data_IF_290646106598
#
_entry.id   IF_290646106598
#
_cell.length_a   1.000
_cell.length_b   1.000
_cell.length_c   1.000
_cell.angle_alpha   90.00
_cell.angle_beta   90.00
_cell.angle_gamma   90.00
#
_symmetry.space_group_name_H-M   'P 1'
#
loop_
_entity.id
_entity.type
_entity.pdbx_description
1 polymer ?
#
# COMPACT_ATOMS: atom_id res chain seq x y z
N UNK A 1 -71.73 -52.46 -20.92
CA UNK A 1 -72.10 -51.23 -21.36
C UNK A 1 -71.54 -49.66 -20.94
N UNK A 2 -70.87 -49.92 -19.86
CA UNK A 2 -70.47 -48.67 -19.10
C UNK A 2 -69.20 -48.58 -19.62
N UNK A 3 -67.89 -49.22 -19.52
CA UNK A 3 -66.77 -48.77 -20.35
C UNK A 3 -66.58 -48.03 -21.37
N UNK A 4 -67.18 -48.17 -22.38
CA UNK A 4 -67.53 -47.57 -23.67
C UNK A 4 -67.85 -46.35 -23.49
N UNK A 5 -68.89 -45.67 -22.84
CA UNK A 5 -69.01 -44.44 -22.07
C UNK A 5 -68.46 -43.69 -21.79
N UNK A 6 -67.65 -43.97 -21.02
CA UNK A 6 -66.33 -43.58 -19.73
C UNK A 6 -65.03 -43.36 -21.15
N UNK A 7 -65.02 -43.87 -21.96
CA UNK A 7 -63.81 -43.77 -22.99
C UNK A 7 -64.20 -42.44 -23.77
N UNK A 8 -65.62 -42.56 -24.24
CA UNK A 8 -66.21 -41.36 -25.12
C UNK A 8 -65.94 -40.35 -24.61
N UNK A 9 -66.35 -40.21 -23.37
CA UNK A 9 -66.29 -39.19 -22.58
C UNK A 9 -64.70 -38.74 -21.99
N UNK A 10 -63.87 -39.47 -21.94
CA UNK A 10 -62.84 -38.96 -21.57
C UNK A 10 -61.97 -38.10 -22.90
N UNK A 11 -62.05 -39.00 -24.50
CA UNK A 11 -61.87 -38.45 -25.54
C UNK A 11 -62.59 -37.30 -25.81
N UNK A 12 -63.86 -36.94 -25.80
CA UNK A 12 -64.44 -35.70 -26.00
C UNK A 12 -63.79 -34.57 -24.89
N UNK A 13 -63.49 -34.58 -23.75
CA UNK A 13 -62.67 -34.06 -23.20
C UNK A 13 -61.29 -33.78 -23.82
N UNK A 14 -60.91 -34.63 -23.94
CA UNK A 14 -59.26 -34.70 -24.59
C UNK A 14 -59.39 -33.65 -25.98
N UNK A 15 -60.50 -34.01 -26.47
CA UNK A 15 -60.63 -32.81 -28.24
C UNK A 15 -60.57 -31.78 -27.25
N UNK A 16 -61.73 -31.05 -26.81
CA UNK A 16 -62.00 -29.70 -26.24
C UNK A 16 -60.98 -29.17 -25.69
N UNK A 17 -60.11 -29.80 -24.48
CA UNK A 17 -58.96 -29.30 -24.62
C UNK A 17 -57.88 -29.21 -25.42
N UNK A 18 -57.76 -29.76 -26.13
CA UNK A 18 -56.99 -29.70 -27.57
C UNK A 18 -57.30 -28.59 -28.27
N UNK A 19 -58.44 -28.29 -28.96
CA UNK A 19 -58.78 -27.34 -29.36
C UNK A 19 -59.12 -26.16 -28.63
N UNK A 20 -59.32 -25.64 -27.79
CA UNK A 20 -58.74 -24.63 -26.35
C UNK A 20 -57.42 -24.22 -26.52
N UNK A 21 -56.62 -25.09 -26.64
CA UNK A 21 -55.41 -24.99 -26.70
C UNK A 21 -55.07 -24.33 -28.17
N UNK A 22 -55.34 -24.57 -28.69
CA UNK A 22 -55.11 -24.60 -30.45
C UNK A 22 -55.40 -22.99 -30.27
N UNK A 23 -56.98 -22.84 -29.53
CA UNK A 23 -57.07 -21.53 -29.98
C UNK A 23 -56.58 -20.67 -29.20
N UNK A 24 -56.40 -20.74 -28.31
CA UNK A 24 -55.39 -19.63 -27.41
C UNK A 24 -53.82 -19.31 -27.96
N UNK A 25 -53.29 -20.91 -28.89
CA UNK A 25 -52.32 -20.10 -29.49
C UNK A 25 -52.28 -19.55 -30.75
N UNK A 26 -53.49 -19.69 -31.50
CA UNK A 26 -53.82 -18.80 -32.89
C UNK A 26 -54.50 -17.36 -32.15
N UNK A 27 -54.58 -17.41 -31.03
CA UNK A 27 -55.09 -16.22 -30.38
C UNK A 27 -53.94 -15.27 -29.90
N UNK A 28 -53.20 -15.70 -29.20
CA UNK A 28 -51.76 -15.34 -29.04
C UNK A 28 -50.54 -15.02 -30.38
N UNK A 29 -50.51 -15.97 -31.38
CA UNK A 29 -50.08 -15.57 -32.33
C UNK A 29 -50.83 -14.77 -33.48
N UNK A 30 -52.28 -14.30 -32.78
CA UNK A 30 -53.08 -12.88 -33.68
C UNK A 30 -52.03 -11.69 -33.01
N UNK A 31 -52.68 -11.96 -31.44
CA UNK A 31 -51.87 -10.57 -30.86
C UNK A 31 -50.44 -10.12 -30.88
N UNK A 32 -49.83 -11.11 -31.35
CA UNK A 32 -48.25 -11.20 -31.42
C UNK A 32 -48.18 -10.50 -32.82
N UNK A 33 -49.08 -11.04 -33.94
CA UNK A 33 -49.18 -10.26 -35.64
C UNK A 33 -49.67 -8.75 -35.34
N UNK A 34 -50.36 -8.21 -34.80
CA UNK A 34 -51.49 -6.91 -33.96
C UNK A 34 -50.11 -6.12 -33.09
N UNK A 35 -49.50 -6.87 -32.68
CA UNK A 35 -48.18 -6.28 -31.97
C UNK A 35 -47.16 -5.68 -33.04
N UNK A 36 -46.90 -6.25 -33.94
CA UNK A 36 -46.07 -6.07 -35.30
C UNK A 36 -46.51 -5.33 -35.97
N UNK A 37 -47.91 -4.98 -36.44
CA UNK A 37 -48.40 -3.85 -37.27
C UNK A 37 -49.29 -3.17 -36.41
N UNK A 38 -49.27 -2.79 -35.41
CA UNK A 38 -50.35 -1.57 -35.05
C UNK A 38 -49.86 -0.66 -33.98
N UNK A 39 -48.49 -0.35 -33.36
CA UNK A 39 -47.97 0.42 -32.25
C UNK A 39 -47.63 1.89 -32.79
N UNK A 40 -47.98 3.12 -32.47
CA UNK A 40 -47.54 4.30 -33.28
C UNK A 40 -46.54 4.27 -32.39
N UNK A 41 -45.04 4.94 -33.26
CA UNK A 41 -44.00 4.70 -32.53
C UNK A 41 -44.16 6.16 -31.01
N UNK A 42 -44.79 6.77 -30.99
CA UNK A 42 -44.94 7.98 -29.34
C UNK A 42 -45.47 6.75 -28.36
N UNK A 43 -46.50 5.67 -28.84
CA UNK A 43 -47.41 4.73 -27.81
C UNK A 43 -46.13 3.91 -27.36
N UNK A 44 -44.86 2.85 -28.32
CA UNK A 44 -44.24 2.33 -28.49
C UNK A 44 -43.17 3.18 -27.13
N UNK A 45 -42.72 4.16 -27.58
CA UNK A 45 -41.79 5.18 -26.76
C UNK A 45 -42.36 5.26 -25.29
N UNK A 46 -43.88 5.83 -25.62
CA UNK A 46 -44.44 5.67 -24.12
C UNK A 46 -44.71 4.76 -22.75
N UNK A 47 -44.83 3.73 -23.45
CA UNK A 47 -44.60 2.36 -23.18
C UNK A 47 -43.19 1.89 -22.34
N UNK A 48 -41.92 1.88 -23.09
CA UNK A 48 -40.53 1.67 -22.80
C UNK A 48 -40.19 3.39 -21.82
N UNK A 49 -40.56 4.17 -21.75
CA UNK A 49 -40.45 5.16 -21.10
C UNK A 49 -41.30 4.51 -19.70
N UNK A 50 -42.80 4.41 -19.32
CA UNK A 50 -43.16 4.05 -19.07
C UNK A 50 -42.62 2.53 -17.76
N UNK A 51 -41.93 1.64 -18.31
CA UNK A 51 -41.21 0.32 -18.29
C UNK A 51 -40.10 0.89 -17.18
N UNK A 52 -39.21 1.50 -18.18
CA UNK A 52 -37.86 2.19 -17.36
C UNK A 52 -38.15 3.01 -16.31
N UNK A 53 -39.15 3.56 -16.23
CA UNK A 53 -39.53 4.16 -14.82
C UNK A 53 -39.81 3.38 -13.86
N UNK A 54 -40.85 2.61 -13.92
CA UNK A 54 -40.93 1.39 -13.06
C UNK A 54 -39.68 0.16 -12.62
N UNK A 55 -38.96 0.42 -13.05
CA UNK A 55 -37.83 -0.12 -12.39
C UNK A 55 -36.38 1.01 -12.41
N UNK A 56 -36.91 1.99 -12.18
CA UNK A 56 -35.81 3.06 -11.52
C UNK A 56 -35.53 4.11 -12.61
N UNK A 57 -35.10 3.93 -13.58
CA UNK A 57 -34.36 5.49 -14.93
C UNK A 57 -35.08 6.29 -14.66
N UNK A 58 -34.72 7.70 -14.49
CA UNK A 58 -35.68 8.82 -14.40
C UNK A 58 -36.06 9.34 -15.92
N UNK A 59 -37.12 9.84 -15.73
CA UNK A 59 -37.60 10.35 -16.56
C UNK A 59 -37.16 11.68 -17.57
N UNK A 60 -36.00 12.11 -16.81
CA UNK A 60 -35.21 13.17 -17.36
C UNK A 60 -33.78 12.00 -18.21
N UNK A 61 -33.61 11.04 -17.86
CA UNK A 61 -32.45 10.54 -18.34
C UNK A 61 -33.03 10.11 -19.81
N UNK A 62 -34.33 9.44 -19.65
CA UNK A 62 -34.73 9.06 -20.90
C UNK A 62 -35.22 9.96 -22.20
N UNK A 63 -35.35 10.95 -21.38
CA UNK A 63 -35.62 12.60 -22.61
C UNK A 63 -34.56 13.10 -22.98
N UNK A 64 -33.31 13.11 -22.50
CA UNK A 64 -32.31 13.70 -22.67
C UNK A 64 -31.39 12.82 -23.85
N UNK A 65 -31.48 11.34 -23.52
CA UNK A 65 -30.41 10.80 -24.71
C UNK A 65 -31.45 10.70 -25.89
N UNK A 66 -31.29 10.82 -26.93
CA UNK A 66 -32.39 10.82 -27.78
C UNK A 66 -31.81 9.45 -28.88
N UNK A 67 -33.02 8.57 -29.11
CA UNK A 67 -32.66 7.20 -30.29
C UNK A 67 -33.07 7.92 -31.47
N UNK A 68 -32.93 8.83 -31.84
CA UNK A 68 -33.15 9.25 -33.27
C UNK A 68 -34.71 8.73 -33.72
N UNK A 69 -35.01 9.08 -35.37
CA UNK A 69 -35.82 8.87 -35.76
C UNK A 69 -36.38 7.49 -36.44
N UNK A 70 -35.89 6.55 -36.55
CA UNK A 70 -35.86 5.73 -37.13
C UNK A 70 -36.07 4.40 -35.99
N UNK A 71 -37.23 4.01 -36.33
CA UNK A 71 -38.47 3.02 -35.17
C UNK A 71 -37.35 1.80 -35.17
N UNK A 72 -36.79 1.37 -36.25
CA UNK A 72 -36.28 0.10 -35.57
C UNK A 72 -34.99 0.30 -35.18
N UNK A 73 -34.35 1.03 -34.78
CA UNK A 73 -32.92 1.26 -34.36
C UNK A 73 -33.46 1.79 -32.94
N UNK A 74 -34.12 2.77 -32.87
CA UNK A 74 -34.50 3.12 -31.58
C UNK A 74 -35.52 2.08 -30.49
N UNK A 75 -36.05 1.32 -31.30
CA UNK A 75 -36.45 -0.33 -30.77
C UNK A 75 -35.34 -1.09 -30.37
N UNK A 76 -34.57 -1.34 -31.19
CA UNK A 76 -33.53 -2.14 -31.06
C UNK A 76 -32.31 -1.74 -29.45
N UNK A 77 -31.82 -0.22 -29.29
CA UNK A 77 -30.99 0.42 -28.68
C UNK A 77 -32.12 -0.15 -27.14
N UNK A 78 -33.66 0.64 -27.43
CA UNK A 78 -34.03 0.56 -26.00
C UNK A 78 -34.14 -1.34 -25.34
N UNK A 79 -34.51 -2.49 -26.42
CA UNK A 79 -34.67 -3.50 -25.93
C UNK A 79 -32.88 -3.76 -25.87
N UNK A 80 -31.87 -3.72 -26.07
CA UNK A 80 -30.62 -3.86 -25.53
C UNK A 80 -30.30 -3.06 -24.26
N UNK A 81 -30.70 -1.61 -24.01
CA UNK A 81 -30.48 -1.07 -22.48
C UNK A 81 -31.20 -1.77 -21.73
N UNK A 82 -32.74 -2.05 -22.12
CA UNK A 82 -33.15 -2.98 -21.00
C UNK A 82 -32.34 -4.26 -20.33
N UNK A 83 -32.08 -4.93 -21.71
CA UNK A 83 -31.13 -6.43 -21.28
C UNK A 83 -30.15 -6.48 -20.38
N UNK A 84 -29.10 -5.16 -20.81
CA UNK A 84 -28.05 -4.60 -19.58
C UNK A 84 -28.26 -4.08 -18.06
N UNK A 85 -29.87 -3.27 -17.87
CA UNK A 85 -30.15 -3.16 -16.96
C UNK A 85 -31.03 -4.38 -15.93
N UNK A 86 -31.32 -5.41 -16.77
CA UNK A 86 -32.05 -6.89 -16.29
C UNK A 86 -31.18 -7.54 -15.42
N UNK A 87 -29.83 -7.91 -16.63
CA UNK A 87 -28.84 -8.60 -16.69
C UNK A 87 -27.43 -8.34 -15.85
N UNK A 88 -27.27 -6.75 -15.50
CA UNK A 88 -25.97 -6.37 -14.95
C UNK A 88 -24.91 -6.35 -16.12
N UNK A 89 -25.07 -7.32 -16.99
CA UNK A 89 -23.86 -7.76 -18.16
C UNK A 89 -24.59 -6.70 -18.98
N UNK A 90 -23.32 -5.92 -19.21
CA UNK A 90 -23.18 -4.77 -20.23
C UNK A 90 -23.07 -5.67 -21.88
N UNK A 91 -23.98 -5.34 -22.58
CA UNK A 91 -23.73 -5.49 -23.83
C UNK A 91 -21.56 -4.80 -24.51
N UNK A 92 -20.76 -5.99 -24.62
CA UNK A 92 -19.85 -5.56 -25.06
C UNK A 92 -19.68 -5.10 -26.55
N UNK A 93 -19.43 -4.06 -27.36
CA UNK A 93 -19.25 -3.60 -28.58
C UNK A 93 -18.36 -5.01 -29.41
N UNK A 94 -18.72 -5.39 -30.32
CA UNK A 94 -17.91 -6.12 -31.24
C UNK A 94 -15.78 -5.55 -30.99
N UNK A 95 -15.85 -4.27 -31.35
CA UNK A 95 -14.73 -3.49 -31.22
C UNK A 95 -14.00 -3.52 -30.07
N UNK A 96 -14.76 -3.41 -29.08
CA UNK A 96 -14.40 -3.80 -27.61
C UNK A 96 -14.03 -4.96 -26.66
N UNK A 97 -14.60 -6.20 -27.66
CA UNK A 97 -14.28 -7.59 -27.32
C UNK A 97 -12.95 -7.81 -28.52
N UNK A 98 -12.67 -7.40 -29.33
CA UNK A 98 -11.74 -7.47 -29.91
C UNK A 98 -10.48 -7.34 -29.52
N UNK A 99 -10.50 -5.89 -29.40
CA UNK A 99 -9.39 -5.39 -27.95
C UNK A 99 -9.57 -6.15 -26.79
N UNK A 100 -10.45 -6.68 -25.94
CA UNK A 100 -10.38 -7.31 -24.90
C UNK A 100 -9.59 -8.76 -25.50
N UNK A 101 -9.41 -9.47 -26.03
CA UNK A 101 -9.11 -10.63 -26.00
C UNK A 101 -7.51 -10.33 -26.31
N UNK A 102 -7.07 -9.81 -26.74
CA UNK A 102 -5.62 -9.28 -26.72
C UNK A 102 -5.51 -8.58 -25.42
N UNK A 103 -5.74 -8.06 -24.62
CA UNK A 103 -5.65 -7.33 -23.37
C UNK A 103 -5.16 -7.82 -21.96
N UNK A 104 -4.32 -7.38 -21.81
CA UNK A 104 -3.80 -8.17 -20.81
C UNK A 104 -4.47 -7.60 -19.20
N UNK A 105 -4.75 -8.73 -18.18
CA UNK A 105 -5.36 -8.42 -17.35
C UNK A 105 -4.47 -7.50 -16.30
N UNK A 106 -4.76 -6.61 -15.11
CA UNK A 106 -4.11 -6.18 -13.86
C UNK A 106 -3.41 -7.45 -12.78
N UNK A 107 -4.05 -8.49 -12.60
CA UNK A 107 -3.66 -9.28 -12.07
C UNK A 107 -2.28 -10.29 -13.24
N UNK A 108 -2.45 -10.45 -14.24
CA UNK A 108 -1.55 -11.22 -15.18
C UNK A 108 -0.33 -10.19 -15.30
N UNK A 109 -0.47 -8.85 -15.49
CA UNK A 109 0.51 -8.11 -15.53
C UNK A 109 1.14 -7.91 -14.30
N UNK A 110 0.90 -7.91 -13.20
CA UNK A 110 1.57 -7.59 -11.53
C UNK A 110 2.41 -9.05 -11.54
N UNK A 111 2.16 -10.45 -12.20
CA UNK A 111 2.85 -11.11 -12.52
C UNK A 111 4.25 -10.95 -13.26
N UNK A 112 3.80 -10.44 -14.48
CA UNK A 112 4.85 -10.22 -14.68
C UNK A 112 5.88 -9.04 -14.13
N UNK A 113 5.08 -7.79 -13.89
CA UNK A 113 5.88 -7.10 -13.12
C UNK A 113 6.75 -7.84 -11.88
N UNK A 114 6.63 -8.55 -11.17
CA UNK A 114 7.39 -8.87 -10.46
C UNK A 114 8.43 -9.75 -10.88
N UNK A 115 8.72 -10.10 -12.11
CA UNK A 115 9.92 -10.63 -12.63
C UNK A 115 10.66 -9.43 -13.14
N UNK A 116 10.18 -8.60 -13.66
CA UNK A 116 10.74 -7.45 -13.96
C UNK A 116 11.57 -6.22 -12.92
N UNK A 117 10.86 -6.72 -11.54
CA UNK A 117 11.42 -5.95 -10.31
C UNK A 117 12.15 -6.88 -9.85
N UNK A 118 12.46 -8.45 -10.26
CA UNK A 118 13.76 -9.19 -9.44
C UNK A 118 15.10 -9.08 -10.53
N UNK A 119 14.75 -8.76 -11.79
CA UNK A 119 16.00 -8.43 -12.42
C UNK A 119 16.43 -6.59 -12.32
N UNK A 120 15.45 -5.81 -11.99
CA UNK A 120 16.51 -4.50 -11.71
C UNK A 120 17.49 -4.62 -10.88
N UNK A 121 17.88 -5.75 -10.31
CA UNK A 121 19.56 -5.64 -9.28
C UNK A 121 18.87 -5.18 -8.03
N UNK A 122 17.75 -4.89 -7.54
CA UNK A 122 17.28 -4.01 -6.38
C UNK A 122 17.89 -5.34 -5.12
N UNK A 123 17.81 -4.54 -3.43
CA UNK A 123 18.30 -5.84 -2.73
C UNK A 123 17.10 -6.36 -2.07
N UNK A 124 17.09 -7.95 -1.87
CA UNK A 124 16.25 -8.53 -1.34
C UNK A 124 14.95 -7.47 -0.23
N UNK A 125 15.83 -7.05 0.56
CA UNK A 125 14.69 -6.32 1.45
C UNK A 125 13.70 -4.89 0.55
N UNK A 126 14.29 -4.66 -0.10
CA UNK A 126 13.54 -3.90 -0.93
C UNK A 126 12.50 -4.33 -1.79
N UNK A 127 12.80 -5.54 -2.67
CA UNK A 127 12.05 -6.78 -3.38
C UNK A 127 10.73 -7.31 -2.29
N UNK A 128 10.91 -7.56 -1.26
CA UNK A 128 10.15 -7.90 -0.29
C UNK A 128 8.97 -6.76 0.32
N UNK A 129 9.54 -5.33 -0.05
CA UNK A 129 8.40 -4.47 -0.05
C UNK A 129 7.66 -3.96 -1.40
N UNK A 130 8.24 -4.02 -1.99
CA UNK A 130 7.35 -3.96 -3.60
C UNK A 130 6.71 -5.17 -3.47
N UNK A 131 6.94 -6.21 -3.50
CA UNK A 131 5.81 -7.67 -3.13
C UNK A 131 4.81 -7.21 -1.96
N UNK A 132 4.93 -6.75 -0.66
CA UNK A 132 4.11 -6.63 -0.45
C UNK A 132 2.90 -5.50 -0.66
N UNK A 133 3.33 -3.92 -1.57
CA UNK A 133 2.93 -3.91 -2.17
C UNK A 133 1.60 -4.05 -2.95
N UNK A 134 2.27 -5.11 -4.11
CA UNK A 134 1.68 -5.55 -4.83
C UNK A 134 0.41 -6.58 -4.54
N UNK A 135 1.17 -6.99 -2.99
CA UNK A 135 0.06 -8.22 -2.44
C UNK A 135 -1.14 -6.63 -2.11
N UNK A 136 -0.94 -5.98 -2.08
CA UNK A 136 -2.22 -5.21 -1.80
C UNK A 136 -2.90 -4.38 -2.34
N UNK A 137 -2.71 -4.05 -3.71
CA UNK A 137 -2.99 -4.22 -5.06
C UNK A 137 -3.83 -4.99 -5.61
N UNK A 138 -3.59 -6.05 -5.46
CA UNK A 138 -4.51 -7.26 -5.49
C UNK A 138 -5.71 -7.57 -4.93
N UNK A 139 -5.32 -6.99 -3.60
CA UNK A 139 -6.54 -7.14 -2.95
C UNK A 139 -7.77 -5.73 -3.11
N UNK A 140 -7.43 -4.66 -4.05
CA UNK A 140 -7.58 -3.46 -3.44
C UNK A 140 -8.27 -3.08 -4.88
N UNK A 141 -7.48 -4.07 -5.85
CA UNK A 141 -8.05 -3.60 -7.34
C UNK A 141 -8.45 -5.19 -8.09
N UNK A 142 -9.94 -4.89 -9.31
CA UNK A 142 -10.32 -5.76 -9.49
C UNK A 142 -9.39 -6.72 -10.33
N UNK A 143 -9.11 -7.89 -10.78
CA UNK A 143 -8.85 -8.88 -11.88
C UNK A 143 -9.45 -8.12 -13.31
N UNK A 144 -9.14 -6.71 -14.04
CA UNK A 144 -9.88 -5.98 -15.35
C UNK A 144 -8.55 -6.16 -16.26
N UNK A 145 -8.90 -5.67 -17.66
CA UNK A 145 -8.02 -5.54 -18.22
C UNK A 145 -7.43 -3.84 -18.15
N UNK A 146 -5.95 -3.96 -18.12
CA UNK A 146 -5.37 -2.35 -17.93
C UNK A 146 -6.15 -1.43 -18.14
N UNK A 147 -6.73 -1.02 -19.24
CA UNK A 147 -7.00 -0.46 -19.92
C UNK A 147 -8.53 0.27 -19.05
N UNK A 148 -9.31 -0.92 -18.36
CA UNK A 148 -10.52 -0.04 -17.78
C UNK A 148 -10.16 0.07 -16.43
N UNK A 149 -9.13 -0.28 -15.78
CA UNK A 149 -8.99 0.18 -14.55
C UNK A 149 -8.69 1.71 -14.54
N UNK A 150 -9.79 2.43 -13.91
CA UNK A 150 -10.34 3.80 -13.83
C UNK A 150 -9.57 4.52 -13.10
N UNK A 151 -8.91 5.21 -13.16
CA UNK A 151 -8.69 6.78 -12.00
C UNK A 151 -9.24 6.64 -10.81
N UNK A 152 -10.67 6.41 -11.06
CA UNK A 152 -11.64 6.80 -9.64
C UNK A 152 -11.31 5.76 -8.93
N UNK A 153 -11.21 3.92 -9.38
CA UNK A 153 -11.12 3.14 -8.78
C UNK A 153 -9.84 2.72 -7.84
N UNK A 154 -8.85 3.89 -8.16
CA UNK A 154 -7.30 3.59 -7.96
C UNK A 154 -7.39 4.65 -6.56
N UNK A 155 -8.04 5.73 -7.25
CA UNK A 155 -8.53 6.65 -5.99
C UNK A 155 -8.99 6.17 -4.70
N UNK A 156 -10.31 5.54 -4.86
CA UNK A 156 -11.58 4.90 -3.66
C UNK A 156 -10.21 4.08 -3.08
N UNK A 157 -9.02 3.24 -3.91
CA UNK A 157 -8.72 2.39 -3.01
C UNK A 157 -7.69 2.93 -2.09
N UNK A 158 -6.98 3.96 -2.65
CA UNK A 158 -5.87 4.70 -1.86
C UNK A 158 -6.68 5.71 -0.92
N UNK A 159 -7.78 6.18 -0.77
CA UNK A 159 -8.67 6.66 0.18
C UNK A 159 -8.86 6.06 1.17
N UNK A 160 -8.71 4.67 0.59
CA UNK A 160 -9.40 3.34 2.11
C UNK A 160 -8.43 3.49 2.99
N UNK A 161 -7.21 3.86 2.43
CA UNK A 161 -5.94 3.64 3.22
C UNK A 161 -5.50 4.76 4.16
N UNK A 162 -5.84 6.39 3.23
CA UNK A 162 -5.77 7.18 3.70
C UNK A 162 -6.97 7.22 5.21
N UNK A 163 -8.13 6.53 5.12
CA UNK A 163 -9.30 6.97 5.90
C UNK A 163 -9.07 5.85 7.25
N UNK A 164 -7.96 4.53 7.07
CA UNK A 164 -7.19 3.65 8.07
C UNK A 164 -6.18 4.66 9.14
N UNK A 165 -6.21 5.99 8.44
CA UNK A 165 -4.86 6.49 9.07
C UNK A 165 -3.31 5.87 8.41
N UNK A 166 -3.62 5.53 7.29
CA UNK A 166 -2.08 4.62 6.74
C UNK A 166 -1.58 5.59 5.41
N UNK A 167 -2.04 6.62 5.50
CA UNK A 167 -1.33 7.68 4.51
C UNK A 167 0.16 7.20 3.95
N UNK A 168 0.67 6.74 4.95
CA UNK A 168 2.45 6.52 4.44
C UNK A 168 2.42 5.19 3.45
N UNK A 169 1.46 4.19 3.80
CA UNK A 169 1.10 3.19 2.96
C UNK A 169 0.52 3.47 1.87
N UNK A 170 -0.35 3.80 2.08
CA UNK A 170 -1.42 4.79 0.20
C UNK A 170 -0.28 5.18 -0.48
N UNK A 171 0.89 6.43 -0.65
CA UNK A 171 1.74 6.81 -0.85
C UNK A 171 2.48 5.64 -1.47
N UNK A 172 3.47 4.81 -0.84
CA UNK A 172 3.99 3.77 -1.21
C UNK A 172 3.31 2.94 -2.32
N UNK A 173 2.03 2.56 -2.44
CA UNK A 173 1.29 1.52 -2.83
C UNK A 173 1.04 2.43 -4.52
N UNK A 174 0.84 3.76 -4.52
CA UNK A 174 0.64 4.28 -5.51
C UNK A 174 1.47 4.99 -6.31
N UNK A 175 2.67 4.69 -5.50
CA UNK A 175 3.86 4.71 -5.92
C UNK A 175 4.61 3.68 -7.12
N UNK A 176 3.81 1.97 -6.41
CA UNK A 176 4.67 0.72 -6.76
C UNK A 176 3.57 1.09 -8.02
N UNK A 177 2.19 0.74 -8.19
CA UNK A 177 0.55 0.85 -8.95
C UNK A 177 1.46 2.41 -10.30
N UNK A 178 2.05 3.28 -9.89
CA UNK A 178 2.45 4.02 -10.91
C UNK A 178 3.61 3.56 -11.92
N UNK A 179 4.72 3.04 -11.14
CA UNK A 179 5.59 2.12 -11.73
C UNK A 179 5.20 1.05 -12.27
N UNK A 180 4.44 0.01 -11.98
CA UNK A 180 4.15 -0.77 -12.51
C UNK A 180 2.89 -0.45 -13.95
N UNK A 181 1.89 0.41 -13.92
CA UNK A 181 1.93 1.43 -15.27
C UNK A 181 2.43 1.38 -16.27
N UNK A 182 3.89 2.14 -15.73
CA UNK A 182 4.93 2.87 -16.61
C UNK A 182 5.42 2.09 -17.03
N UNK A 183 5.99 0.30 -16.38
CA UNK A 183 6.38 -0.79 -17.14
C UNK A 183 5.57 -1.10 -18.05
N UNK A 184 3.98 -0.85 -18.05
CA UNK A 184 3.38 -2.05 -18.91
C UNK A 184 3.52 -0.94 -20.35
N UNK A 185 3.14 0.44 -19.73
CA UNK A 185 3.43 1.61 -21.06
C UNK A 185 4.43 1.17 -22.25
N UNK A 186 5.74 0.78 -21.45
CA UNK A 186 6.82 0.70 -22.29
C UNK A 186 6.73 -0.90 -22.22
N UNK A 187 6.12 -1.93 -22.29
CA UNK A 187 5.94 -2.88 -22.81
C UNK A 187 4.96 -2.90 -24.43
N UNK A 188 4.19 -1.78 -24.02
CA UNK A 188 2.99 -1.40 -25.02
C UNK A 188 1.67 -1.94 -24.73
N UNK A 189 1.36 -2.54 -23.76
CA UNK A 189 0.28 -2.81 -23.22
C UNK A 189 -0.72 -1.54 -23.10
N UNK A 190 -0.64 -0.83 -22.78
CA UNK A 190 -1.41 0.76 -22.35
C UNK A 190 -0.70 1.64 -22.89
N UNK A 191 -1.33 2.91 -23.37
CA UNK A 191 -0.89 4.45 -23.74
C UNK A 191 -1.06 5.55 -22.43
N UNK A 192 -1.54 5.05 -21.91
CA UNK A 192 -1.74 5.92 -20.27
C UNK A 192 -1.28 5.82 -19.17
N UNK A 193 -0.77 6.26 -18.34
CA UNK A 193 -0.97 6.51 -16.77
C UNK A 193 -2.01 6.32 -15.95
N UNK A 194 -3.05 6.09 -15.80
CA UNK A 194 -4.28 6.16 -15.05
C UNK A 194 -4.14 6.48 -12.90
N UNK A 195 -3.03 6.14 -12.58
CA UNK A 195 -2.57 6.34 -11.21
C UNK A 195 -1.98 7.87 -11.19
N UNK A 196 -1.54 8.43 -12.62
CA UNK A 196 -0.60 10.04 -13.01
C UNK A 196 -1.84 11.11 -11.83
N UNK A 197 -2.80 10.77 -12.53
CA UNK A 197 -4.01 11.73 -12.35
C UNK A 197 -4.31 11.69 -10.64
N UNK A 198 -4.21 10.61 -10.06
CA UNK A 198 -4.26 10.88 -8.51
C UNK A 198 -3.16 11.60 -7.38
N UNK A 199 -3.39 12.21 -6.71
CA UNK A 199 -2.69 12.62 -5.73
C UNK A 199 -2.32 11.85 -4.83
N UNK A 200 -0.66 12.02 -4.67
CA UNK A 200 -0.11 11.56 -3.33
C UNK A 200 -0.67 11.74 -1.88
N UNK A 201 -0.82 10.63 -1.26
CA UNK A 201 -1.11 11.21 0.58
C UNK A 201 0.00 11.95 0.96
N UNK A 202 -0.35 13.15 1.43
CA UNK A 202 0.87 13.59 2.71
C UNK A 202 0.56 13.25 3.63
N UNK A 203 2.00 13.00 4.17
CA UNK A 203 2.45 12.19 5.65
C UNK A 203 2.93 12.76 6.59
N UNK A 204 2.64 13.34 7.36
CA UNK A 204 3.30 13.71 8.19
C UNK A 204 4.22 12.82 9.35
N UNK A 205 5.27 13.07 9.65
CA UNK A 205 6.06 12.03 10.71
C UNK A 205 5.67 12.31 11.90
N UNK A 206 4.62 10.98 12.39
CA UNK A 206 4.39 11.30 13.43
C UNK A 206 5.33 11.12 14.74
N UNK A 207 6.30 10.28 14.61
CA UNK A 207 7.63 9.65 15.19
C UNK A 207 8.31 10.72 16.37
N UNK A 208 8.06 10.78 17.44
CA UNK A 208 8.39 11.94 18.33
C UNK A 208 10.34 11.43 18.59
N UNK A 209 10.56 12.41 18.66
CA UNK A 209 12.34 12.46 18.62
C UNK A 209 12.20 12.09 20.49
N UNK A 210 13.97 11.69 20.90
CA UNK A 210 13.83 11.34 21.93
C UNK A 210 15.34 12.56 22.74
N UNK A 211 14.83 12.67 23.65
CA UNK A 211 15.79 13.60 25.22
C UNK A 211 16.96 12.87 24.93
N UNK A 212 17.73 14.01 25.88
CA UNK A 212 18.73 13.52 26.78
C UNK A 212 18.89 12.92 27.88
N UNK A 213 17.39 13.56 28.84
CA UNK A 213 16.82 12.98 29.80
C UNK A 213 16.13 11.91 29.84
N UNK A 214 15.18 11.48 28.75
CA UNK A 214 14.25 10.16 28.13
C UNK A 214 15.75 9.56 28.09
N UNK A 215 16.50 9.68 27.11
CA UNK A 215 17.85 8.66 27.34
C UNK A 215 18.34 8.23 28.64
N UNK A 216 18.28 8.60 29.25
CA UNK A 216 19.10 8.80 30.82
C UNK A 216 17.72 7.63 31.76
N UNK A 217 16.18 7.91 31.25
CA UNK A 217 15.30 7.19 31.98
C UNK A 217 14.91 5.81 31.36
N UNK A 218 15.28 5.85 30.34
CA UNK A 218 15.14 4.34 29.30
C UNK A 218 16.53 3.51 29.93
N UNK A 219 17.54 4.57 29.75
CA UNK A 219 18.44 3.35 30.35
C UNK A 219 18.73 2.74 31.26
N UNK A 220 18.38 3.65 32.34
CA UNK A 220 17.53 3.15 33.63
C UNK A 220 16.91 1.91 33.57
N UNK A 221 15.71 2.16 33.15
CA UNK A 221 14.47 0.73 33.07
C UNK A 221 15.16 -0.08 32.42
N UNK A 222 16.18 0.14 31.35
CA UNK A 222 16.85 -0.97 30.89
C UNK A 222 17.64 -1.83 31.76
N UNK A 223 18.02 -1.82 33.43
CA UNK A 223 18.54 -2.75 34.06
C UNK A 223 17.90 -3.93 34.44
N UNK A 224 17.01 -4.00 34.17
CA UNK A 224 15.99 -5.32 34.18
C UNK A 224 15.96 -6.10 32.35
N UNK A 225 16.63 -5.56 31.67
CA UNK A 225 16.94 -5.93 30.36
C UNK A 225 18.23 -6.73 30.28
N UNK A 226 18.59 -7.97 29.33
CA UNK A 226 19.80 -7.58 29.07
C UNK A 226 20.86 -7.52 29.03
N UNK A 227 22.19 -7.25 29.45
CA UNK A 227 23.10 -6.30 29.37
C UNK A 227 23.83 -6.13 28.04
N UNK A 228 23.25 -6.44 27.32
CA UNK A 228 23.85 -6.01 25.88
C UNK A 228 23.29 -4.67 25.58
N UNK A 229 21.94 -4.92 26.20
CA UNK A 229 20.60 -3.17 25.73
C UNK A 229 21.52 -2.35 25.74
N UNK A 230 21.77 -2.18 27.16
CA UNK A 230 22.23 -0.92 27.50
C UNK A 230 23.94 -0.49 26.63
N UNK A 231 24.71 -1.65 26.43
CA UNK A 231 26.16 -1.44 25.57
C UNK A 231 25.59 -0.59 24.30
N UNK A 232 24.50 -1.33 23.83
CA UNK A 232 24.34 -1.17 22.28
C UNK A 232 23.76 0.12 22.11
N UNK A 233 22.82 0.55 23.48
CA UNK A 233 22.13 1.75 23.97
C UNK A 233 23.40 3.23 23.78
N UNK A 234 24.22 2.83 24.59
CA UNK A 234 25.37 3.50 24.16
C UNK A 234 26.54 3.73 23.09
N UNK A 235 26.64 2.28 22.60
CA UNK A 235 27.33 2.07 21.41
C UNK A 235 26.65 2.90 19.88
N UNK A 236 25.26 2.65 20.29
CA UNK A 236 24.23 3.52 19.16
C UNK A 236 24.58 5.03 18.82
N UNK A 237 24.75 5.71 20.29
CA UNK A 237 24.80 6.80 20.37
C UNK A 237 26.07 7.41 20.20
N UNK A 238 26.97 7.44 20.73
CA UNK A 238 28.35 7.05 20.65
C UNK A 238 28.94 7.06 18.99
N UNK A 239 28.50 6.27 18.76
CA UNK A 239 28.92 6.23 16.64
C UNK A 239 27.83 6.64 16.30
N UNK A 240 26.30 7.29 16.31
CA UNK A 240 25.59 7.13 15.24
C UNK A 240 25.20 6.49 14.73
N UNK A 241 25.88 5.12 14.63
CA UNK A 241 25.19 4.27 13.25
C UNK A 241 23.80 3.96 13.32
N UNK A 242 23.52 3.03 12.54
CA UNK A 242 22.32 2.72 12.21
C UNK A 242 22.47 1.11 12.77
N UNK A 243 21.02 0.93 13.62
CA UNK A 243 20.80 -0.63 14.09
C UNK A 243 21.59 -1.69 13.26
N UNK A 244 21.03 -1.63 12.09
CA UNK A 244 21.59 -3.11 11.44
C UNK A 244 22.82 -3.07 11.47
N UNK A 245 23.60 -1.81 10.87
CA UNK A 245 25.27 -1.96 10.88
C UNK A 245 25.90 -1.96 12.32
N UNK A 246 25.26 -1.58 13.14
CA UNK A 246 25.43 -1.78 14.51
C UNK A 246 25.75 -3.50 15.06
N UNK A 247 24.48 -4.13 14.60
CA UNK A 247 24.81 -5.64 14.47
C UNK A 247 25.53 -6.28 13.79
N UNK A 248 26.31 -5.96 13.08
CA UNK A 248 27.08 -6.40 11.75
C UNK A 248 28.53 -5.92 12.58
N UNK A 249 29.34 -5.08 12.69
CA UNK A 249 30.21 -4.70 13.76
C UNK A 249 30.87 -5.64 14.48
N UNK A 250 32.11 -5.98 13.67
CA UNK A 250 33.21 -7.12 14.25
C UNK A 250 34.08 -6.45 14.73
N UNK A 251 35.01 -7.40 16.06
CA UNK A 251 36.27 -6.86 16.79
C UNK A 251 37.56 -6.82 15.52
N UNK A 252 37.21 -7.52 14.32
CA UNK A 252 37.88 -7.38 12.89
C UNK A 252 38.17 -6.29 12.87
N UNK A 253 36.95 -5.10 12.99
CA UNK A 253 36.57 -4.35 12.32
C UNK A 253 37.88 -2.60 12.96
N UNK A 254 38.09 -3.57 13.92
CA UNK A 254 38.76 -2.12 14.54
C UNK A 254 40.24 -2.11 14.64
N UNK A 255 41.11 -1.18 14.02
CA UNK A 255 42.16 -1.17 13.47
C UNK A 255 43.00 0.15 13.88
N UNK A 256 44.16 -0.09 14.65
CA UNK A 256 44.53 0.98 14.96
C UNK A 256 44.08 2.41 15.73
N UNK A 257 42.81 1.86 16.63
CA UNK A 257 41.83 3.19 17.49
C UNK A 257 40.75 3.85 16.64
N UNK A 258 40.42 2.81 15.28
CA UNK A 258 38.89 3.39 14.27
C UNK A 258 38.59 2.28 13.81
N UNK A 259 37.29 2.43 14.47
CA UNK A 259 36.12 1.73 13.45
C UNK A 259 35.73 1.43 12.72
N UNK A 260 36.42 0.55 11.66
CA UNK A 260 35.49 0.67 10.04
C UNK A 260 33.74 0.28 9.81
N UNK A 261 33.43 1.23 8.87
CA UNK A 261 31.69 0.81 9.15
C UNK A 261 31.27 1.30 7.63
N UNK A 262 31.43 -0.03 6.85
CA UNK A 262 30.33 0.12 5.57
C UNK A 262 29.40 0.31 6.28
N UNK A 263 28.23 1.27 5.63
CA UNK A 263 26.76 1.07 5.79
C UNK A 263 26.22 0.00 4.63
N UNK A 264 25.59 -0.54 5.12
CA UNK A 264 24.85 -1.92 4.40
C UNK A 264 23.45 -0.98 3.77
N UNK A 265 22.98 -0.02 4.46
CA UNK A 265 21.82 0.86 3.36
C UNK A 265 22.52 1.90 2.26
N UNK A 266 23.89 2.17 2.25
CA UNK A 266 23.85 3.68 1.41
C UNK A 266 25.50 3.00 0.83
N UNK A 267 25.76 2.06 1.33
CA UNK A 267 27.52 1.69 1.01
C UNK A 267 28.54 2.69 1.26
N UNK A 268 28.28 3.92 2.34
CA UNK A 268 29.47 4.65 3.07
C UNK A 268 30.06 4.21 3.54
N UNK A 269 31.35 4.09 3.12
CA UNK A 269 32.52 3.83 4.12
C UNK A 269 33.02 4.98 5.40
N UNK A 270 32.86 4.63 6.64
CA UNK A 270 33.74 5.83 7.69
C UNK A 270 34.62 5.02 8.53
N UNK A 271 35.73 5.28 8.92
CA UNK A 271 36.64 4.76 9.98
C UNK A 271 36.20 6.16 11.20
N UNK A 272 35.52 5.54 12.45
CA UNK A 272 35.09 6.21 13.40
C UNK A 272 36.29 6.31 14.47
N UNK A 273 36.95 7.19 15.40
CA UNK A 273 38.14 7.03 16.15
C UNK A 273 37.38 6.81 17.14
N UNK A 274 38.00 5.35 18.28
CA UNK A 274 37.65 5.17 19.50
C UNK A 274 37.70 5.84 20.90
N UNK A 275 38.05 7.16 20.65
CA UNK A 275 38.20 8.18 21.28
C UNK A 275 37.30 9.05 20.92
N UNK A 276 36.25 8.93 20.52
CA UNK A 276 34.97 9.53 21.24
C UNK A 276 34.21 9.40 22.48
N UNK A 277 33.39 10.56 22.44
CA UNK A 277 33.03 11.01 24.04
C UNK A 277 31.69 11.62 23.53
N UNK A 278 30.61 11.35 24.34
CA UNK A 278 29.20 12.43 24.11
C UNK A 278 29.12 12.60 25.76
N UNK A 279 29.44 13.63 25.98
CA UNK A 279 29.57 14.69 27.22
C UNK A 279 28.64 14.73 27.67
N UNK A 280 27.24 15.36 27.43
CA UNK A 280 26.06 15.37 27.97
C UNK A 280 25.18 14.29 28.44
N UNK A 281 26.06 12.61 27.78
CA UNK A 281 25.28 11.57 28.47
C UNK A 281 26.56 10.87 29.67
N UNK A 282 27.91 11.12 29.74
CA UNK A 282 29.10 10.45 29.75
C UNK A 282 29.28 9.51 29.23
N UNK A 283 29.31 9.19 28.17
CA UNK A 283 29.48 8.01 27.57
C UNK A 283 30.79 8.47 27.12
N UNK A 284 31.92 7.02 27.18
CA UNK A 284 33.33 6.93 26.08
C UNK A 284 32.94 6.07 25.51
N UNK A 285 33.36 6.03 24.56
CA UNK A 285 33.17 5.12 23.09
C UNK A 285 34.21 3.80 23.66
N UNK A 286 35.73 4.20 23.60
CA UNK A 286 36.44 2.98 24.50
C UNK A 286 35.98 2.11 25.48
N UNK A 287 35.15 2.95 26.26
CA UNK A 287 35.15 2.44 27.84
C UNK A 287 33.70 1.38 28.01
N UNK A 288 32.78 1.94 26.46
CA UNK A 288 31.67 1.10 26.11
C UNK A 288 32.16 -0.06 25.32
N UNK A 289 33.28 0.08 24.43
CA UNK A 289 33.87 -1.26 23.65
C UNK A 289 34.23 -2.15 24.62
N UNK A 290 35.24 -1.62 25.44
CA UNK A 290 35.86 -2.37 26.61
C UNK A 290 34.79 -2.92 27.54
N UNK A 291 33.92 -2.50 27.52
CA UNK A 291 33.17 -3.81 28.78
C UNK A 291 31.90 -4.09 27.77
N UNK A 292 31.76 -3.83 26.26
CA UNK A 292 31.23 -4.96 25.35
C UNK A 292 32.41 -6.04 25.19
N UNK A 293 33.24 -6.19 24.96
CA UNK A 293 34.44 -6.87 25.08
C UNK A 293 34.81 -7.92 26.42
N UNK A 294 34.45 -7.56 27.49
CA UNK A 294 34.33 -8.24 28.94
C UNK A 294 33.38 -8.97 29.11
N UNK A 295 32.10 -8.25 28.83
CA UNK A 295 30.28 -8.65 29.12
C UNK A 295 29.89 -9.37 28.18
N UNK A 296 30.50 -9.17 27.12
CA UNK A 296 29.98 -9.88 25.73
C UNK A 296 30.50 -10.92 25.36
N UNK A 297 31.66 -10.64 24.88
CA UNK A 297 32.38 -11.59 24.71
C UNK A 297 32.31 -12.23 23.09
N UNK A 298 31.36 -11.94 22.01
CA UNK A 298 31.30 -12.63 21.04
C UNK A 298 32.62 -11.92 20.12
N UNK A 299 32.25 -12.83 18.60
CA UNK A 299 32.93 -12.02 17.52
C UNK A 299 32.65 -10.61 17.14
N UNK A 300 31.01 -10.46 17.30
CA UNK A 300 30.57 -9.32 17.10
C UNK A 300 30.69 -7.97 18.07
N UNK A 301 30.72 -7.29 18.06
CA UNK A 301 30.95 -6.12 19.26
C UNK A 301 29.59 -5.87 20.24
N UNK A 302 28.90 -6.54 19.53
CA UNK A 302 26.97 -6.20 20.60
C UNK A 302 27.03 -7.64 19.93
N UNK A 303 26.79 -8.67 20.58
CA UNK A 303 26.70 -10.40 20.93
C UNK A 303 25.41 -10.79 22.28
N UNK A 304 24.92 -11.57 21.95
CA UNK A 304 23.41 -12.11 22.51
C UNK A 304 24.06 -12.48 24.21
N UNK A 305 23.72 -12.72 24.77
CA UNK A 305 24.42 -13.89 26.43
C UNK A 305 24.64 -15.22 25.65
N UNK A 306 24.64 -15.61 24.57
CA UNK A 306 25.22 -16.73 24.25
C UNK A 306 26.30 -16.82 23.47
N UNK A 307 26.85 -15.46 23.08
CA UNK A 307 28.28 -14.79 22.89
C UNK A 307 27.50 -14.84 20.75
N UNK A 308 26.99 -15.44 20.24
CA UNK A 308 25.96 -14.87 19.00
C UNK A 308 26.22 -13.89 18.86
N UNK A 309 26.19 -13.23 17.16
CA UNK A 309 25.12 -11.97 16.61
C UNK A 309 23.49 -11.78 16.84
N UNK A 310 23.04 -10.85 17.29
CA UNK A 310 21.60 -10.25 17.50
C UNK A 310 21.18 -9.53 16.27
N UNK A 311 19.77 -9.85 15.79
CA UNK A 311 19.49 -8.97 14.69
C UNK A 311 19.11 -8.48 15.31
N UNK A 312 19.18 -6.95 14.30
CA UNK A 312 18.66 -5.78 13.98
C UNK A 312 16.95 -5.49 14.71
N UNK A 313 16.40 -6.39 14.60
CA UNK A 313 14.72 -6.39 14.81
C UNK A 313 14.68 -6.49 16.56
N UNK A 314 15.10 -7.90 16.96
CA UNK A 314 15.56 -7.44 18.45
C UNK A 314 15.91 -6.68 19.54
N UNK A 315 17.12 -5.98 19.31
CA UNK A 315 17.54 -4.75 19.37
C UNK A 315 16.58 -4.10 20.05
N UNK A 316 15.91 -3.49 18.93
CA UNK A 316 14.83 -2.41 18.81
C UNK A 316 13.76 -3.21 19.37
N UNK A 317 12.99 -4.50 19.77
CA UNK A 317 12.57 -4.93 20.56
C UNK A 317 12.36 -4.47 22.37
N UNK A 318 13.75 -4.75 22.32
CA UNK A 318 14.11 -4.85 23.61
C UNK A 318 14.17 -3.84 24.63
N UNK A 319 14.78 -2.62 23.12
CA UNK A 319 14.63 -1.25 23.67
C UNK A 319 12.89 -0.40 23.31
N UNK A 320 12.02 -0.99 23.09
CA UNK A 320 10.57 -0.74 23.62
C UNK A 320 10.29 -1.09 24.16
N UNK A 321 10.54 -2.22 25.23
CA UNK A 321 10.11 -3.11 26.25
C UNK A 321 10.81 -1.68 27.30
N UNK A 322 12.23 -1.71 27.12
CA UNK A 322 12.70 -0.51 28.12
C UNK A 322 11.70 0.81 28.07
N UNK A 323 11.94 1.01 26.93
CA UNK A 323 10.95 2.51 26.63
C UNK A 323 9.74 2.55 27.22
N UNK A 324 8.78 1.27 27.48
CA UNK A 324 7.56 1.03 27.89
C UNK A 324 7.75 1.16 29.98
N UNK A 325 8.88 0.56 30.04
CA UNK A 325 9.17 0.07 31.40
C UNK A 325 9.25 1.72 31.96
N UNK A 326 9.77 2.46 31.36
CA UNK A 326 10.22 3.80 31.87
C UNK A 326 9.15 4.29 32.48
N UNK A 327 7.88 4.21 32.26
CA UNK A 327 6.72 4.92 32.04
C UNK A 327 6.58 6.37 31.61
N UNK A 328 7.66 6.53 30.68
CA UNK A 328 7.05 8.38 29.70
C UNK A 328 6.19 7.59 28.86
N UNK A 329 5.87 9.29 28.88
CA UNK A 329 4.79 9.51 27.74
C UNK A 329 5.35 10.34 26.64
N UNK A 330 4.31 10.50 25.48
CA UNK A 330 5.27 11.00 24.19
C UNK A 330 3.99 11.35 23.66
N UNK A 331 3.98 13.05 22.87
CA UNK A 331 3.17 13.15 22.05
C UNK A 331 3.35 12.54 20.83
N UNK A 332 2.27 11.67 20.24
CA UNK A 332 2.19 11.23 18.62
C UNK A 332 2.61 9.59 18.85
N UNK A 333 4.03 8.91 18.03
CA UNK A 333 4.52 8.02 18.01
C UNK A 333 5.71 7.98 19.22
N UNK A 334 5.58 6.91 20.10
CA UNK A 334 6.75 7.00 21.00
C UNK A 334 8.60 6.74 20.20
N UNK A 335 9.32 7.19 20.45
CA UNK A 335 10.71 7.47 20.50
C UNK A 335 11.24 5.83 20.03
N UNK A 336 12.10 5.24 19.09
CA UNK A 336 12.73 4.17 18.54
C UNK A 336 13.83 4.17 18.75
N UNK A 337 14.46 2.63 18.96
CA UNK A 337 16.21 2.48 18.78
C UNK A 337 16.88 3.38 17.78
N UNK A 338 16.34 3.62 16.64
CA UNK A 338 16.78 4.93 15.50
C UNK A 338 16.71 6.21 15.86
N UNK A 339 15.93 6.47 16.95
CA UNK A 339 16.24 7.94 17.55
C UNK A 339 16.93 8.09 18.32
N UNK A 340 18.20 7.35 18.86
CA UNK A 340 19.26 7.24 19.27
C UNK A 340 20.51 8.39 18.12
N UNK A 341 20.06 7.52 16.86
CA UNK A 341 20.64 8.25 15.80
C UNK A 341 20.44 9.80 15.63
N UNK A 342 19.21 10.07 16.01
CA UNK A 342 18.97 11.71 16.02
C UNK A 342 19.85 12.26 16.68
N UNK A 343 19.37 11.37 18.08
CA UNK A 343 19.92 12.62 19.17
C UNK A 343 21.57 12.51 19.29
N UNK A 344 22.30 11.63 19.14
CA UNK A 344 24.11 11.37 18.67
C UNK A 344 24.12 12.53 17.35
N UNK A 345 23.15 12.79 16.85
CA UNK A 345 23.73 14.19 16.07
C UNK A 345 23.48 15.32 16.38
N UNK A 346 22.56 15.51 17.22
CA UNK A 346 22.08 17.22 17.68
C UNK A 346 22.98 17.03 18.83
N UNK A 347 23.50 16.04 19.70
CA UNK A 347 24.28 15.80 20.84
C UNK A 347 25.58 16.42 20.03
N UNK A 348 26.06 15.71 18.67
CA UNK A 348 27.22 15.76 18.76
C UNK A 348 27.39 17.30 17.77
N UNK A 349 26.38 17.95 16.98
CA UNK A 349 26.35 19.15 16.88
C UNK A 349 26.68 20.13 17.88
N UNK A 350 26.22 20.11 19.14
CA UNK A 350 26.09 20.71 19.95
C UNK A 350 28.04 20.63 20.72
N UNK A 351 28.42 19.53 20.45
CA UNK A 351 29.31 19.72 21.33
C UNK A 351 30.29 19.97 20.57
N UNK A 352 30.66 19.41 19.12
CA UNK A 352 31.71 19.65 18.12
C UNK A 352 31.26 20.07 17.27
N UNK A 353 30.81 19.86 15.93
CA UNK A 353 29.96 20.29 15.04
C UNK A 353 29.01 19.79 14.37
N UNK A 354 28.26 20.60 13.28
CA UNK A 354 27.46 20.45 12.38
C UNK A 354 28.29 19.40 11.68
N UNK A 355 29.46 19.88 10.83
CA UNK A 355 30.35 19.12 9.69
C UNK A 355 30.13 17.40 10.43
N UNK A 356 30.86 17.58 11.63
CA UNK A 356 31.44 16.15 12.55
C UNK A 356 30.02 15.55 12.58
N UNK A 357 28.90 15.91 12.90
CA UNK A 357 27.69 15.13 13.18
C UNK A 357 27.32 14.35 11.34
N UNK A 358 27.23 15.16 10.44
CA UNK A 358 27.51 14.85 9.07
C UNK A 358 28.24 13.72 8.43
N UNK A 359 29.10 13.81 8.99
CA UNK A 359 30.33 13.09 8.69
C UNK A 359 30.42 11.89 9.22
N UNK A 360 30.28 11.62 10.40
CA UNK A 360 29.86 10.72 11.45
C UNK A 360 28.22 9.72 10.58
N UNK A 361 27.21 10.50 10.56
CA UNK A 361 26.47 9.83 10.03
C UNK A 361 26.56 9.08 8.48
N UNK A 362 27.65 9.46 8.23
CA UNK A 362 27.38 9.19 6.46
C UNK A 362 26.79 9.91 5.59
N UNK A 363 26.02 10.76 5.81
CA UNK A 363 25.16 11.75 5.08
C UNK A 363 25.88 12.32 4.10
N UNK A 364 25.69 12.48 2.78
CA UNK A 364 26.26 13.06 1.69
C UNK A 364 26.04 14.67 1.20
N UNK A 365 24.46 14.43 2.01
CA UNK A 365 23.47 15.71 1.52
C UNK A 365 23.06 16.97 3.07
N UNK A 366 23.19 17.82 2.84
CA UNK A 366 22.80 18.56 3.48
C UNK A 366 20.91 18.64 4.14
N UNK A 367 20.73 18.41 3.44
CA UNK A 367 19.23 18.30 3.51
C UNK A 367 18.84 16.69 4.42
N UNK A 368 19.64 15.58 4.05
CA UNK A 368 19.42 14.80 5.08
C UNK A 368 19.93 14.72 6.74
N UNK A 369 21.41 15.80 6.50
CA UNK A 369 21.59 16.31 7.78
C UNK A 369 20.72 17.42 8.59
N UNK A 370 20.33 18.33 8.13
CA UNK A 370 19.05 19.22 8.52
C UNK A 370 17.80 18.59 9.26
N UNK A 371 17.38 16.98 8.30
CA UNK A 371 16.22 16.46 8.75
C UNK A 371 16.37 15.82 10.29
N UNK A 372 17.85 15.65 10.66
CA UNK A 372 18.45 14.69 11.91
C UNK A 372 18.55 15.65 12.58
N UNK A 373 18.88 17.08 12.32
CA UNK A 373 18.74 17.76 13.26
C UNK A 373 17.38 18.62 14.07
N UNK A 374 16.75 18.21 13.22
CA UNK A 374 15.34 18.75 13.48
C UNK A 374 14.55 17.88 14.73
N UNK A 375 14.41 18.79 15.77
CA UNK A 375 13.58 18.40 16.83
C UNK A 375 12.38 17.94 17.24
N UNK A 376 11.59 18.36 15.97
CA UNK A 376 10.46 18.48 15.73
C UNK A 376 9.60 19.19 16.48
N UNK A 377 9.82 20.04 17.11
CA UNK A 377 8.80 20.51 18.23
C UNK A 377 9.07 20.24 19.48
N UNK A 378 9.83 19.13 19.72
CA UNK A 378 10.50 18.70 21.18
C UNK A 378 11.19 19.63 22.36
N UNK A 379 11.66 20.46 21.73
CA UNK A 379 12.64 21.61 22.87
C UNK A 379 12.81 22.78 21.60
N UNK A 380 12.84 23.32 22.76
CA UNK A 380 12.84 25.05 21.97
C UNK A 380 14.07 25.50 21.63
N UNK A 381 14.49 26.27 20.22
CA UNK A 381 15.68 26.31 19.26
C UNK A 381 16.52 27.82 20.33
N UNK A 382 16.98 27.25 21.49
CA UNK A 382 18.05 28.30 22.14
C UNK A 382 18.60 29.30 21.15
N UNK A 383 18.81 30.48 20.74
CA UNK A 383 19.93 31.30 20.26
C UNK A 383 20.39 31.78 21.32
N UNK A 384 22.00 31.08 21.10
CA UNK A 384 22.94 32.34 21.72
C UNK A 384 23.60 32.27 21.22
N UNK A 385 24.10 33.22 21.31
CA UNK A 385 25.21 34.19 21.34
C UNK A 385 26.67 34.66 21.60
N UNK A 386 27.19 33.69 20.32
CA UNK A 386 28.41 32.88 20.06
C UNK A 386 29.57 33.41 19.86
#
# INVERSE_FOLDING_TARGET
MNAYYIQDRLEAQSWARHYQQIAREEKEAELADDMEKGLPQHLFESLCIDHLQRHGASKKAIKEFGLGRDRRIAITEAIQANIELFSGHKHKPLTARINSDNSVTLHSWLDRYEKILASRGIKQKTLINYMSKIKAIRRGLPDAPLEDITTKEIAAMLNGYINEGKAASAKLIRSTLSDAFREAIAEGHITTNPVAATRAAKSEVRRSRLTADEYLKIYQAAESSPCWLRLAMELAVVTGQRVGDLCEMKWSDIVDGYLYVEQSKTGVKIAIPTALHVDALGISMKETLDKCKEILGGETIIASTRREPLSSGTVSRYFMRARKASGLSFEGDPPTFHELRSLSARLYEKQISDKFAQHLLGHKSDTMASQYRDDRGREWDKIEIK
#
